data_IF_408443358096
#
_entry.id   IF_408443358096
#
_cell.length_a   1.000
_cell.length_b   1.000
_cell.length_c   1.000
_cell.angle_alpha   90.00
_cell.angle_beta   90.00
_cell.angle_gamma   90.00
#
_symmetry.space_group_name_H-M   'P 1'
#
loop_
_entity.id
_entity.type
_entity.pdbx_description
1 polymer ?
#
# COMPACT_ATOMS: atom_id res chain seq x y z
N UNK A 1 45.73 -0.13 19.03
CA UNK A 1 46.01 -1.73 18.74
C UNK A 1 44.93 -1.75 17.79
N UNK A 2 45.80 -2.75 16.69
CA UNK A 2 45.67 -2.55 15.32
C UNK A 2 44.53 -3.81 15.29
N UNK A 3 43.13 -4.07 14.85
CA UNK A 3 42.64 -5.62 14.64
C UNK A 3 42.52 -6.08 13.34
N UNK A 4 43.20 -7.14 13.10
CA UNK A 4 42.97 -7.84 12.04
C UNK A 4 41.93 -7.99 11.15
N UNK A 5 41.50 -8.04 9.40
CA UNK A 5 40.83 -7.51 8.63
C UNK A 5 40.33 -9.18 9.08
N UNK A 6 38.64 -9.16 8.57
CA UNK A 6 37.80 -10.42 8.04
C UNK A 6 38.30 -11.38 6.94
N UNK A 7 38.56 -12.31 7.47
CA UNK A 7 38.79 -13.67 6.46
C UNK A 7 37.47 -13.82 5.14
N UNK A 8 37.66 -14.17 4.19
CA UNK A 8 36.71 -14.18 3.15
C UNK A 8 36.11 -15.39 3.44
N UNK A 9 34.40 -15.78 3.11
CA UNK A 9 33.38 -16.39 3.59
C UNK A 9 33.28 -17.77 2.41
N UNK A 10 33.42 -18.84 3.00
CA UNK A 10 32.99 -20.18 2.68
C UNK A 10 32.02 -20.76 2.40
N UNK A 11 31.05 -20.58 0.76
CA UNK A 11 29.89 -20.60 1.32
C UNK A 11 29.20 -22.37 0.78
N UNK A 12 30.57 -23.39 1.32
CA UNK A 12 29.73 -24.65 1.57
C UNK A 12 30.04 -25.35 2.45
N UNK A 13 29.44 -24.25 3.71
CA UNK A 13 29.44 -25.62 4.99
C UNK A 13 27.58 -25.47 4.72
N UNK A 14 26.69 -25.72 4.45
CA UNK A 14 25.63 -26.34 4.90
C UNK A 14 25.82 -27.71 6.04
N UNK A 15 25.94 -27.21 7.21
CA UNK A 15 25.81 -28.48 8.46
C UNK A 15 24.62 -28.20 8.51
N UNK A 16 23.77 -29.47 8.45
CA UNK A 16 22.73 -30.15 8.54
C UNK A 16 22.39 -29.99 10.19
N UNK A 17 21.56 -29.25 10.62
CA UNK A 17 21.41 -29.43 12.25
C UNK A 17 19.74 -30.85 12.05
N UNK A 18 19.68 -31.77 13.34
CA UNK A 18 19.23 -32.56 13.34
C UNK A 18 17.71 -31.70 14.16
N UNK A 19 16.31 -32.23 14.05
CA UNK A 19 14.94 -31.49 14.36
C UNK A 19 14.88 -31.43 15.56
N UNK A 20 15.25 -30.46 16.40
CA UNK A 20 14.18 -30.14 17.40
C UNK A 20 13.61 -31.25 18.33
N UNK A 21 13.91 -32.01 19.16
CA UNK A 21 12.70 -33.01 20.11
C UNK A 21 11.09 -32.17 20.66
N UNK A 22 10.24 -32.37 20.05
CA UNK A 22 8.91 -31.97 20.29
C UNK A 22 8.57 -31.56 21.93
N UNK A 23 8.22 -30.44 22.32
CA UNK A 23 7.90 -30.40 23.70
C UNK A 23 6.71 -31.86 23.71
N UNK A 24 6.56 -32.25 24.95
CA UNK A 24 5.68 -33.11 25.40
C UNK A 24 4.45 -32.35 26.29
N UNK A 25 3.44 -32.94 25.46
CA UNK A 25 2.25 -32.47 26.17
C UNK A 25 1.48 -32.68 27.27
N UNK A 26 1.69 -31.53 28.18
CA UNK A 26 1.26 -31.46 29.62
C UNK A 26 -0.34 -32.04 29.85
N UNK A 27 -0.50 -32.48 30.67
CA UNK A 27 -1.85 -33.07 31.12
C UNK A 27 -3.14 -31.64 31.55
N UNK A 28 -3.69 -31.95 31.36
CA UNK A 28 -4.51 -30.55 31.64
C UNK A 28 -5.72 -31.24 32.62
N UNK A 29 -5.90 -30.25 33.95
CA UNK A 29 -6.78 -31.05 34.90
C UNK A 29 -8.01 -30.55 34.11
N UNK A 30 -8.99 -31.60 34.34
CA UNK A 30 -10.21 -31.78 34.17
C UNK A 30 -11.51 -31.08 35.11
N UNK A 31 -12.15 -30.17 34.33
CA UNK A 31 -13.28 -30.15 35.26
C UNK A 31 -15.11 -29.95 34.32
N UNK A 32 -15.31 -31.19 35.50
CA UNK A 32 -17.53 -31.12 35.44
C UNK A 32 -17.88 -30.68 34.10
N UNK A 33 -17.85 -32.15 33.34
CA UNK A 33 -19.10 -32.07 32.47
C UNK A 33 -20.47 -32.22 33.13
N UNK A 34 -21.59 -31.83 32.34
CA UNK A 34 -22.69 -31.83 32.50
C UNK A 34 -23.70 -32.45 32.12
N UNK A 35 -24.39 -33.81 32.11
CA UNK A 35 -24.88 -34.87 31.95
C UNK A 35 -26.15 -34.78 30.65
N UNK A 36 -25.72 -34.53 29.64
CA UNK A 36 -27.38 -34.51 28.06
C UNK A 36 -27.58 -35.89 27.73
N UNK A 37 -28.98 -36.28 28.05
CA UNK A 37 -29.05 -37.91 27.76
C UNK A 37 -29.60 -38.07 26.48
N UNK A 38 -29.12 -38.91 25.64
CA UNK A 38 -29.84 -39.71 24.31
C UNK A 38 -28.79 -39.05 23.26
N UNK A 39 -28.64 -39.66 22.02
CA UNK A 39 -28.91 -40.85 21.30
C UNK A 39 -29.09 -41.22 20.35
N UNK A 40 -27.75 -40.87 19.89
CA UNK A 40 -27.51 -41.38 18.15
C UNK A 40 -25.94 -42.03 18.27
N UNK A 41 -26.10 -43.41 17.76
CA UNK A 41 -24.44 -44.03 17.00
C UNK A 41 -24.45 -43.78 15.93
N UNK A 42 -22.90 -43.19 16.19
CA UNK A 42 -22.05 -43.13 14.75
C UNK A 42 -21.18 -44.27 14.35
N UNK A 43 -21.85 -44.12 13.11
CA UNK A 43 -21.26 -45.37 11.65
C UNK A 43 -19.05 -45.70 12.17
N UNK A 44 -19.26 -46.73 12.24
CA UNK A 44 -17.99 -47.51 12.17
C UNK A 44 -16.99 -46.14 10.94
N UNK A 45 -15.77 -46.11 11.29
CA UNK A 45 -14.79 -45.53 10.27
C UNK A 45 -14.23 -46.47 9.21
N UNK A 46 -14.12 -45.80 7.97
CA UNK A 46 -13.87 -46.70 6.79
C UNK A 46 -12.78 -46.90 6.88
N UNK A 47 -11.83 -48.47 6.89
CA UNK A 47 -10.59 -48.65 6.46
C UNK A 47 -10.04 -48.50 5.50
N UNK A 48 -8.93 -47.87 5.15
CA UNK A 48 -7.95 -48.09 4.07
C UNK A 48 -8.08 -47.89 2.89
N UNK A 49 -7.30 -46.44 2.96
CA UNK A 49 -6.40 -45.58 1.65
C UNK A 49 -5.02 -46.05 1.58
N UNK A 50 -4.59 -46.93 1.02
CA UNK A 50 -2.83 -46.95 0.61
C UNK A 50 -2.88 -45.94 -0.16
N UNK A 51 -1.36 -45.58 0.25
CA UNK A 51 -0.87 -44.22 0.01
C UNK A 51 -0.40 -44.46 -1.85
N UNK A 52 -0.89 -43.21 -3.08
CA UNK A 52 -0.45 -43.31 -3.96
C UNK A 52 0.96 -43.41 -4.28
N UNK A 53 1.24 -43.74 -5.25
CA UNK A 53 2.69 -44.27 -5.72
C UNK A 53 3.42 -42.67 -5.85
N UNK A 54 4.55 -42.29 -5.48
CA UNK A 54 5.73 -41.07 -6.04
C UNK A 54 4.95 -41.08 -7.67
N UNK A 55 5.50 -39.81 -7.93
CA UNK A 55 4.98 -39.23 -9.84
C UNK A 55 7.04 -40.09 -10.43
N UNK A 56 6.74 -40.29 -11.15
CA UNK A 56 8.00 -40.25 -11.87
C UNK A 56 8.73 -38.57 -11.98
N UNK A 57 9.81 -38.96 -11.45
CA UNK A 57 10.86 -37.63 -11.37
C UNK A 57 11.33 -37.13 -12.35
N UNK A 58 10.97 -35.22 -12.40
CA UNK A 58 11.12 -34.90 -13.29
C UNK A 58 12.82 -34.25 -13.69
N UNK A 59 14.12 -34.16 -14.90
CA UNK A 59 15.16 -33.66 -14.54
C UNK A 59 15.43 -32.83 -14.08
N UNK A 60 16.29 -32.48 -13.09
CA UNK A 60 16.47 -31.27 -12.57
C UNK A 60 17.16 -30.37 -13.71
N UNK A 61 16.91 -29.35 -13.40
CA UNK A 61 17.07 -27.65 -14.10
C UNK A 61 18.65 -27.70 -13.64
N UNK A 62 19.26 -27.62 -15.54
CA UNK A 62 20.93 -27.27 -15.28
C UNK A 62 21.00 -25.96 -14.83
N UNK A 63 22.35 -25.80 -13.70
CA UNK A 63 22.16 -24.24 -13.29
C UNK A 63 23.29 -23.63 -14.44
N UNK A 64 22.79 -22.18 -14.62
CA UNK A 64 23.72 -21.56 -14.73
C UNK A 64 25.13 -20.90 -14.86
N UNK A 65 26.01 -20.82 -15.30
CA UNK A 65 27.49 -20.24 -15.13
C UNK A 65 27.96 -19.02 -14.58
N UNK A 66 28.97 -19.61 -13.34
CA UNK A 66 29.35 -17.93 -12.59
C UNK A 66 29.46 -17.03 -13.98
N UNK A 67 28.37 -15.85 -13.63
CA UNK A 67 28.80 -14.29 -14.13
C UNK A 67 30.01 -14.30 -14.20
N UNK A 68 31.10 -13.41 -14.32
CA UNK A 68 31.95 -12.81 -14.47
C UNK A 68 31.72 -11.48 -13.69
N UNK A 69 32.55 -11.27 -12.49
CA UNK A 69 33.13 -10.02 -12.16
C UNK A 69 32.61 -8.78 -12.59
N UNK A 70 32.23 -7.75 -11.84
CA UNK A 70 31.64 -6.49 -12.48
C UNK A 70 33.44 -5.67 -12.77
N UNK A 71 33.76 -5.00 -13.82
CA UNK A 71 34.71 -3.95 -13.99
C UNK A 71 34.82 -2.88 -12.33
N UNK A 72 36.18 -2.57 -12.19
CA UNK A 72 36.41 -1.87 -10.64
C UNK A 72 35.68 -0.11 -11.50
N UNK A 73 34.46 0.35 -11.04
CA UNK A 73 34.46 2.08 -11.09
C UNK A 73 35.52 2.66 -10.76
N UNK A 74 35.46 3.96 -11.50
CA UNK A 74 37.00 4.86 -11.10
C UNK A 74 36.25 5.45 -9.90
N UNK A 75 37.42 6.22 -9.51
CA UNK A 75 37.14 7.05 -8.04
C UNK A 75 36.52 8.28 -8.17
N UNK A 76 35.40 8.68 -7.76
CA UNK A 76 34.68 9.96 -7.72
C UNK A 76 35.72 11.32 -7.32
N UNK A 77 36.00 11.96 -8.43
CA UNK A 77 36.68 13.16 -7.67
C UNK A 77 36.10 13.94 -6.92
N UNK A 78 36.17 14.01 -5.35
CA UNK A 78 35.67 14.96 -4.80
C UNK A 78 36.58 16.15 -4.87
N UNK A 79 35.78 17.16 -6.02
CA UNK A 79 36.67 18.61 -6.34
C UNK A 79 35.17 19.84 -5.82
N UNK A 80 35.61 20.05 -4.83
CA UNK A 80 34.88 21.37 -4.22
C UNK A 80 34.71 23.11 -5.18
N UNK A 81 33.85 23.34 -5.18
CA UNK A 81 33.35 25.06 -5.93
C UNK A 81 32.48 25.56 -5.31
N UNK A 82 32.74 26.70 -4.08
CA UNK A 82 32.05 27.47 -3.65
C UNK A 82 32.36 28.69 -3.80
N UNK A 83 31.24 28.97 -5.16
CA UNK A 83 30.72 30.18 -5.94
C UNK A 83 30.15 30.04 -6.82
N UNK A 84 29.04 30.16 -6.55
CA UNK A 84 27.67 30.27 -7.66
C UNK A 84 26.23 30.87 -7.39
N UNK A 85 26.32 30.68 -5.95
CA UNK A 85 25.15 32.07 -5.64
C UNK A 85 24.87 33.47 -6.12
N UNK A 86 24.20 33.95 -7.20
CA UNK A 86 23.79 35.28 -7.45
C UNK A 86 22.99 35.34 -8.47
N UNK A 87 22.59 34.55 -9.47
CA UNK A 87 22.13 34.86 -10.32
C UNK A 87 21.14 33.85 -10.37
N UNK A 88 20.39 32.97 -9.90
CA UNK A 88 19.17 32.30 -9.54
C UNK A 88 17.86 32.69 -9.53
N UNK A 89 17.61 33.67 -8.98
CA UNK A 89 16.52 34.50 -7.78
C UNK A 89 15.64 35.34 -9.16
N UNK A 90 15.79 35.19 -10.39
CA UNK A 90 15.40 36.05 -10.97
C UNK A 90 14.51 34.83 -12.13
N UNK A 91 14.85 33.28 -12.27
CA UNK A 91 14.54 31.99 -13.15
C UNK A 91 13.05 31.89 -12.64
N UNK A 92 13.24 31.53 -11.07
CA UNK A 92 12.14 30.76 -10.60
C UNK A 92 10.98 31.60 -11.11
N UNK A 93 10.48 32.82 -10.65
CA UNK A 93 9.63 33.73 -11.02
C UNK A 93 9.22 33.69 -12.06
N UNK A 94 9.64 33.47 -13.03
CA UNK A 94 8.99 33.29 -14.01
C UNK A 94 8.09 32.14 -14.85
N UNK A 95 8.62 30.93 -14.22
CA UNK A 95 8.54 29.51 -14.10
C UNK A 95 7.28 29.55 -13.39
N UNK A 96 7.16 29.93 -11.89
CA UNK A 96 6.17 29.40 -11.43
C UNK A 96 5.34 30.41 -11.52
N UNK A 97 5.03 31.78 -12.29
CA UNK A 97 3.78 32.35 -12.67
C UNK A 97 3.30 31.79 -14.03
N UNK A 98 4.12 31.06 -14.89
CA UNK A 98 3.81 30.24 -16.14
C UNK A 98 2.85 29.44 -15.48
N UNK A 99 3.03 28.48 -14.65
CA UNK A 99 2.49 27.30 -14.17
C UNK A 99 0.87 27.65 -13.52
N UNK A 100 0.88 28.89 -12.63
CA UNK A 100 -0.30 29.58 -12.21
C UNK A 100 -1.41 29.79 -13.20
N UNK A 101 -0.71 30.50 -14.31
CA UNK A 101 -1.73 31.26 -15.23
C UNK A 101 -2.26 29.79 -15.94
N UNK A 102 -1.47 29.09 -16.58
CA UNK A 102 -1.77 27.92 -17.35
C UNK A 102 -3.09 27.00 -16.57
N UNK A 103 -3.05 27.10 -15.23
CA UNK A 103 -3.89 26.26 -14.36
C UNK A 103 -5.07 27.35 -14.17
N UNK A 104 -4.94 28.42 -13.94
CA UNK A 104 -6.37 29.29 -13.96
C UNK A 104 -6.92 29.48 -15.57
N UNK A 105 -6.15 29.81 -16.40
CA UNK A 105 -6.57 29.20 -18.00
C UNK A 105 -7.40 27.91 -18.07
N UNK A 106 -6.93 27.20 -17.70
CA UNK A 106 -7.87 25.55 -17.50
C UNK A 106 -9.67 25.89 -17.10
N UNK A 107 -9.21 26.22 -15.64
CA UNK A 107 -10.54 26.88 -14.82
C UNK A 107 -11.67 27.22 -15.13
N UNK A 108 -11.06 28.10 -16.17
CA UNK A 108 -12.15 28.98 -16.86
C UNK A 108 -12.65 29.32 -17.99
N UNK A 109 -12.57 28.02 -18.75
CA UNK A 109 -13.13 27.25 -19.55
C UNK A 109 -14.03 26.28 -19.62
N UNK A 110 -15.56 25.99 -19.87
CA UNK A 110 -16.24 25.27 -19.58
C UNK A 110 -16.62 24.70 -18.53
N UNK A 111 -18.13 25.14 -18.14
CA UNK A 111 -19.39 25.22 -18.08
C UNK A 111 -19.82 23.49 -18.01
N UNK A 112 -20.73 24.06 -16.77
CA UNK A 112 -22.16 23.30 -16.57
C UNK A 112 -22.03 21.62 -16.99
N UNK A 113 -21.74 20.69 -15.92
CA UNK A 113 -22.80 19.26 -15.45
C UNK A 113 -22.18 19.43 -14.00
N UNK A 114 -22.97 18.76 -13.49
CA UNK A 114 -23.20 18.03 -12.00
C UNK A 114 -23.31 17.05 -12.36
N UNK A 115 -22.17 16.76 -12.07
CA UNK A 115 -21.28 15.22 -11.43
C UNK A 115 -20.39 14.88 -10.44
N UNK A 116 -20.91 14.63 -9.05
CA UNK A 116 -19.98 14.15 -7.78
C UNK A 116 -18.94 13.45 -8.33
N UNK A 117 -18.11 13.64 -9.01
CA UNK A 117 -17.00 13.49 -9.41
C UNK A 117 -16.24 12.60 -7.74
N UNK A 118 -16.22 12.09 -7.06
CA UNK A 118 -15.31 11.79 -6.34
C UNK A 118 -13.62 11.01 -6.83
N UNK A 119 -13.47 11.64 -7.67
CA UNK A 119 -12.12 11.76 -8.43
C UNK A 119 -11.10 12.19 -6.44
N UNK A 120 -10.63 10.52 -6.78
CA UNK A 120 -9.52 10.69 -6.00
C UNK A 120 -8.63 11.73 -6.73
N UNK A 121 -8.55 13.13 -6.46
CA UNK A 121 -7.42 13.52 -7.28
C UNK A 121 -6.01 13.51 -6.39
N UNK A 122 -5.08 12.34 -7.69
CA UNK A 122 -3.79 12.19 -7.61
C UNK A 122 -3.49 13.86 -7.76
N UNK A 123 -3.08 14.81 -7.02
CA UNK A 123 -2.35 15.69 -7.41
C UNK A 123 -1.43 15.76 -6.91
N UNK A 124 -0.65 15.03 -7.61
CA UNK A 124 1.01 15.43 -8.10
C UNK A 124 1.41 16.26 -7.73
N UNK A 125 1.57 16.87 -6.32
CA UNK A 125 1.73 18.25 -6.39
C UNK A 125 2.92 18.54 -5.74
N UNK A 126 4.53 18.90 -6.98
CA UNK A 126 5.44 19.14 -7.05
C UNK A 126 6.10 19.22 -5.12
N UNK A 127 6.64 18.03 -4.83
CA UNK A 127 6.54 17.40 -3.62
C UNK A 127 7.78 17.99 -2.75
N UNK A 128 8.53 19.03 -3.39
CA UNK A 128 9.76 19.54 -3.00
C UNK A 128 9.63 20.01 -1.46
N UNK A 129 10.02 19.12 -0.54
CA UNK A 129 10.24 19.35 1.02
C UNK A 129 10.68 20.43 1.24
N UNK A 130 10.72 21.35 2.25
CA UNK A 130 11.65 22.16 3.03
C UNK A 130 12.60 21.06 3.39
N UNK A 131 14.05 22.10 4.07
CA UNK A 131 14.90 21.31 4.94
C UNK A 131 13.99 20.80 6.05
N UNK A 132 12.80 21.11 6.63
CA UNK A 132 13.05 20.64 8.15
C UNK A 132 11.78 19.90 8.17
N UNK A 133 11.07 19.62 6.72
CA UNK A 133 10.24 18.61 6.21
C UNK A 133 10.71 17.64 6.25
N UNK A 134 11.94 17.76 5.33
CA UNK A 134 13.18 16.72 4.69
C UNK A 134 13.60 16.22 6.36
N UNK A 135 14.30 16.93 8.04
CA UNK A 135 14.48 16.17 8.77
C UNK A 135 13.13 15.76 9.55
N UNK A 136 12.38 15.99 9.15
CA UNK A 136 10.98 14.98 10.35
C UNK A 136 10.81 14.17 9.01
N UNK A 137 11.02 13.96 8.03
CA UNK A 137 11.33 12.49 7.13
C UNK A 137 12.17 11.83 7.55
N UNK A 138 12.94 11.89 7.98
CA UNK A 138 14.39 11.28 7.88
C UNK A 138 14.10 10.89 9.61
N UNK A 139 13.14 11.86 10.17
CA UNK A 139 13.49 11.36 11.67
C UNK A 139 12.27 10.36 11.92
N UNK A 140 11.69 10.13 10.94
CA UNK A 140 10.17 9.29 11.39
C UNK A 140 10.31 8.16 11.27
N UNK A 141 9.55 7.42 12.67
CA UNK A 141 10.30 5.59 12.77
C UNK A 141 8.77 5.29 12.66
N UNK A 142 9.11 3.86 13.01
CA UNK A 142 7.69 2.64 13.00
C UNK A 142 6.92 3.23 14.23
N UNK A 143 5.60 3.68 13.78
CA UNK A 143 4.48 3.89 15.03
C UNK A 143 4.16 4.92 15.31
N UNK A 144 5.25 5.89 14.37
CA UNK A 144 4.71 7.62 14.39
C UNK A 144 3.59 7.62 13.44
N UNK A 145 2.87 8.69 13.64
CA UNK A 145 1.66 9.29 13.00
C UNK A 145 1.97 10.06 12.06
N UNK A 146 1.52 10.17 10.83
CA UNK A 146 1.38 11.01 9.79
C UNK A 146 -0.52 11.69 9.30
N UNK A 147 -0.19 12.99 8.70
CA UNK A 147 -2.07 13.16 8.51
C UNK A 147 -2.30 12.68 7.65
N UNK A 148 -3.81 12.89 6.71
CA UNK A 148 -4.06 12.47 5.75
C UNK A 148 -3.71 12.88 4.44
N UNK A 149 -3.17 14.20 4.20
CA UNK A 149 -3.18 15.27 3.70
C UNK A 149 -1.17 14.60 2.62
N UNK A 150 -1.82 14.12 1.51
CA UNK A 150 -1.03 13.83 0.26
C UNK A 150 -0.77 15.00 -0.16
N UNK A 151 0.52 15.82 -0.24
CA UNK A 151 0.98 16.98 -0.87
C UNK A 151 1.22 18.42 -0.26
N UNK A 152 0.66 18.29 1.37
CA UNK A 152 1.16 19.86 1.84
C UNK A 152 2.15 19.94 1.91
N UNK A 153 2.57 21.42 2.72
CA UNK A 153 3.17 21.67 3.86
C UNK A 153 3.20 21.88 5.04
N UNK A 154 2.18 20.46 5.21
CA UNK A 154 1.91 20.32 6.85
C UNK A 154 3.19 19.16 7.48
N UNK A 155 3.08 19.60 8.84
CA UNK A 155 4.12 18.42 9.64
C UNK A 155 3.79 17.00 8.88
N UNK A 156 5.08 16.19 8.34
CA UNK A 156 4.64 14.96 8.42
C UNK A 156 4.01 14.31 8.90
N UNK A 157 4.57 14.34 10.45
CA UNK A 157 4.78 13.20 11.19
C UNK A 157 4.50 14.26 12.25
N UNK A 158 2.77 13.92 12.94
CA UNK A 158 2.31 14.64 14.01
C UNK A 158 1.94 13.29 15.25
N UNK A 159 1.67 13.86 16.68
CA UNK A 159 1.38 13.03 17.84
C UNK A 159 -0.10 12.58 17.56
N UNK A 160 0.41 11.04 17.84
CA UNK A 160 -1.00 10.26 17.33
C UNK A 160 -2.27 10.71 17.77
N UNK A 161 -2.28 11.34 19.21
CA UNK A 161 -3.84 11.66 19.72
C UNK A 161 -3.91 13.23 18.69
N UNK A 162 -3.42 13.56 18.33
CA UNK A 162 -3.42 14.59 17.18
C UNK A 162 -5.29 14.42 16.58
N UNK A 163 -5.86 15.42 16.35
CA UNK A 163 -6.92 15.53 15.93
C UNK A 163 -6.42 15.16 14.17
N UNK A 164 -5.91 15.58 14.04
CA UNK A 164 -5.29 15.30 12.36
C UNK A 164 -4.57 14.21 11.95
N UNK A 165 -4.12 13.32 13.27
CA UNK A 165 -3.25 12.00 13.21
C UNK A 165 -4.30 11.26 12.39
N UNK A 166 -4.16 10.33 10.82
CA UNK A 166 -5.45 9.54 10.75
C UNK A 166 -4.38 8.08 9.70
N UNK A 167 -3.09 8.42 9.65
CA UNK A 167 -2.14 7.39 9.28
C UNK A 167 -1.11 6.88 10.66
N UNK A 168 -0.54 5.67 10.68
CA UNK A 168 0.29 5.65 11.12
C UNK A 168 1.40 4.69 10.61
N UNK A 169 3.01 4.63 10.56
CA UNK A 169 3.92 4.15 9.65
C UNK A 169 4.14 2.68 10.36
N UNK A 170 3.75 1.71 9.94
CA UNK A 170 4.29 0.57 10.17
C UNK A 170 5.87 -0.29 9.48
N UNK A 171 6.24 0.25 8.57
CA UNK A 171 7.44 -0.22 7.80
C UNK A 171 8.14 1.39 7.38
N UNK A 172 9.76 1.84 7.49
CA UNK A 172 10.16 2.41 6.75
C UNK A 172 11.13 2.18 5.85
N UNK A 173 11.75 2.47 4.77
CA UNK A 173 12.51 1.91 3.94
C UNK A 173 13.58 3.21 3.46
N UNK A 174 14.88 3.29 3.67
CA UNK A 174 15.65 3.93 2.78
C UNK A 174 16.45 3.72 1.83
N UNK A 175 16.10 1.91 1.36
CA UNK A 175 16.61 1.22 0.39
C UNK A 175 15.74 0.87 -0.18
N UNK A 176 14.41 1.16 -0.91
CA UNK A 176 13.60 0.82 -1.53
C UNK A 176 13.77 0.18 -2.84
N UNK A 177 14.64 0.83 -3.57
CA UNK A 177 14.84 0.78 -4.76
C UNK A 177 14.13 1.82 -5.43
N UNK A 178 13.11 2.12 -4.97
CA UNK A 178 11.68 2.70 -5.67
C UNK A 178 11.94 3.87 -6.21
N UNK A 179 11.98 4.52 -7.72
CA UNK A 179 12.00 5.74 -8.26
C UNK A 179 10.71 6.20 -8.78
N UNK A 180 10.60 7.73 -9.08
CA UNK A 180 10.20 8.38 -9.32
C UNK A 180 10.16 9.27 -10.67
N UNK A 181 9.09 9.08 -11.90
CA UNK A 181 8.66 9.50 -13.03
C UNK A 181 9.03 11.92 -13.08
N UNK A 182 9.19 11.75 -13.88
CA UNK A 182 8.99 13.66 -14.16
C UNK A 182 8.58 14.15 -13.45
N UNK A 183 7.21 13.93 -12.99
CA UNK A 183 6.02 14.18 -12.56
C UNK A 183 5.70 14.01 -10.66
N UNK A 184 7.17 12.97 -10.48
CA UNK A 184 6.90 12.79 -9.09
C UNK A 184 6.29 12.00 -8.45
N UNK A 185 5.59 10.66 -9.28
CA UNK A 185 4.71 9.81 -9.21
C UNK A 185 5.83 8.59 -9.05
N UNK A 186 5.65 7.42 -8.60
CA UNK A 186 6.34 6.22 -8.96
C UNK A 186 6.51 5.53 -10.19
N UNK A 187 7.98 5.69 -10.69
CA UNK A 187 7.97 4.87 -11.97
C UNK A 187 7.88 3.31 -11.81
N UNK A 188 7.61 2.49 -11.02
CA UNK A 188 7.27 1.36 -10.82
C UNK A 188 6.23 1.11 -9.40
N UNK A 189 4.65 1.08 -9.59
CA UNK A 189 4.12 0.71 -8.21
C UNK A 189 4.50 -0.74 -7.42
N UNK A 190 4.65 -1.63 -8.33
CA UNK A 190 5.11 -2.95 -7.59
C UNK A 190 6.05 -2.98 -6.45
N UNK A 191 6.98 -2.19 -6.44
CA UNK A 191 7.81 -1.67 -6.01
C UNK A 191 6.92 -1.54 -4.17
N UNK A 192 5.59 -1.02 -4.05
CA UNK A 192 5.39 -0.57 -2.99
C UNK A 192 4.57 -2.09 -2.30
N UNK A 193 4.33 -3.03 -3.48
CA UNK A 193 3.69 -4.15 -3.51
C UNK A 193 5.14 -5.04 -2.50
N UNK A 194 6.51 -5.17 -3.44
CA UNK A 194 7.68 -5.77 -2.50
C UNK A 194 8.08 -5.43 -1.25
N UNK A 195 7.97 -4.01 -0.72
CA UNK A 195 8.47 -3.16 0.36
C UNK A 195 7.15 -3.46 1.67
N UNK A 196 5.96 -2.92 1.11
CA UNK A 196 5.10 -3.15 2.32
C UNK A 196 4.55 -4.28 2.17
N UNK A 197 3.84 -5.18 1.08
CA UNK A 197 2.88 -6.51 0.93
C UNK A 197 1.98 -5.89 -0.21
N UNK A 198 1.63 -7.09 -0.60
CA UNK A 198 0.62 -6.70 -1.85
C UNK A 198 -0.61 -6.33 -1.47
N UNK A 199 -1.34 -6.42 0.17
CA UNK A 199 -2.14 -5.64 0.71
C UNK A 199 -2.43 -3.81 0.67
N UNK A 200 -1.33 -3.52 0.30
CA UNK A 200 -1.20 -2.14 0.47
C UNK A 200 -1.40 -1.60 -0.77
N UNK A 201 -1.45 -2.38 -2.29
CA UNK A 201 -1.68 -2.01 -3.19
C UNK A 201 -3.29 -2.07 -3.52
N UNK A 202 -3.99 -2.33 -2.33
CA UNK A 202 -5.70 -2.27 -2.25
C UNK A 202 -6.09 -2.23 -1.44
N UNK A 203 -7.60 -2.09 -1.37
CA UNK A 203 -8.42 -1.77 -0.12
C UNK A 203 -8.69 -3.63 0.07
N UNK A 204 -8.53 -3.87 1.10
CA UNK A 204 -9.13 -5.35 1.83
C UNK A 204 -10.34 -5.11 2.35
N UNK A 205 -11.44 -5.59 2.20
CA UNK A 205 -12.54 -5.28 2.93
C UNK A 205 -12.29 -5.93 4.16
N UNK A 206 -12.99 -5.05 5.50
CA UNK A 206 -12.97 -5.10 6.64
C UNK A 206 -12.28 -4.87 7.24
N UNK A 207 -10.64 -4.17 6.89
CA UNK A 207 -9.50 -4.22 7.26
C UNK A 207 -9.27 -2.57 7.25
N UNK A 208 -8.34 -2.45 8.00
CA UNK A 208 -7.90 -0.86 8.17
C UNK A 208 -7.31 -0.22 6.93
N UNK A 209 -7.41 0.85 6.29
CA UNK A 209 -7.09 1.20 4.95
C UNK A 209 -5.59 1.02 5.04
N UNK A 210 -4.76 0.36 4.09
CA UNK A 210 -3.67 0.42 4.16
C UNK A 210 -2.71 1.17 2.96
N UNK A 211 -1.88 2.10 2.88
CA UNK A 211 -1.35 2.17 2.48
C UNK A 211 -0.13 2.77 2.29
N UNK A 212 1.27 3.51 0.75
CA UNK A 212 1.95 3.84 1.19
C UNK A 212 2.59 5.39 1.14
N UNK A 213 3.67 5.54 1.48
CA UNK A 213 4.19 7.04 1.10
C UNK A 213 5.31 7.07 0.29
N UNK A 214 5.78 8.16 0.00
CA UNK A 214 7.13 8.35 -0.27
C UNK A 214 7.93 9.95 -0.31
N UNK A 215 9.14 9.71 -0.21
CA UNK A 215 9.36 11.19 -0.21
C UNK A 215 10.77 11.31 -0.94
N UNK A 216 11.15 12.31 -1.86
CA UNK A 216 12.12 12.24 -2.83
C UNK A 216 12.89 13.91 -2.35
N UNK A 217 14.26 14.01 -2.47
CA UNK A 217 15.02 14.87 -1.87
C UNK A 217 15.74 15.59 -3.21
N UNK A 218 15.73 15.00 -4.73
CA UNK A 218 16.29 15.80 -5.40
C UNK A 218 15.10 16.26 -5.93
N UNK A 219 15.68 17.62 -6.96
CA UNK A 219 14.48 18.52 -7.51
C UNK A 219 14.26 17.50 -9.15
N UNK A 220 13.50 16.90 -9.66
CA UNK A 220 13.39 16.16 -10.38
C UNK A 220 13.78 16.59 -11.69
N UNK A 221 15.04 16.33 -11.64
CA UNK A 221 16.07 17.12 -13.28
C UNK A 221 16.09 16.17 -14.57
N UNK A 222 15.05 15.94 -15.30
CA UNK A 222 14.93 15.33 -16.63
C UNK A 222 13.38 14.12 -16.92
N UNK A 223 14.47 12.66 -16.42
CA UNK A 223 13.39 11.70 -16.45
C UNK A 223 12.91 11.22 -15.21
N UNK A 224 13.36 11.51 -14.25
CA UNK A 224 12.84 11.27 -12.24
C UNK A 224 14.05 11.31 -11.38
N UNK A 225 13.97 10.57 -10.28
CA UNK A 225 14.80 10.70 -8.88
C UNK A 225 14.63 9.35 -8.16
N UNK A 226 15.52 9.18 -7.56
CA UNK A 226 15.53 8.37 -6.63
C UNK A 226 14.31 8.26 -5.43
N UNK A 227 13.56 7.59 -4.48
CA UNK A 227 13.10 8.03 -3.32
C UNK A 227 14.09 7.51 -2.57
N UNK A 228 13.67 8.23 -1.46
CA UNK A 228 14.95 8.26 -0.16
C UNK A 228 14.36 7.97 0.91
N UNK A 229 13.16 8.24 1.20
CA UNK A 229 12.29 7.53 2.00
C UNK A 229 11.10 7.08 1.99
N UNK A 230 10.84 5.64 1.67
CA UNK A 230 9.27 4.86 1.80
C UNK A 230 8.85 4.65 2.90
N UNK A 231 7.45 4.44 3.01
CA UNK A 231 6.62 4.54 4.11
C UNK A 231 5.56 3.56 3.81
N UNK A 232 5.32 2.49 4.81
CA UNK A 232 4.23 1.88 4.63
C UNK A 232 3.09 2.27 6.27
N UNK A 233 1.77 2.71 5.37
CA UNK A 233 1.33 2.95 6.62
C UNK A 233 0.01 2.42 6.62
N UNK A 234 -0.69 2.58 7.80
CA UNK A 234 -1.83 1.76 8.26
C UNK A 234 -2.71 2.63 8.52
N UNK A 235 -3.71 2.79 8.32
CA UNK A 235 -4.94 4.31 8.92
C UNK A 235 -5.10 3.96 10.12
N UNK A 236 -5.68 4.88 10.85
CA UNK A 236 -5.66 4.90 12.49
C UNK A 236 -7.37 4.27 12.97
N UNK A 237 -7.81 3.31 13.49
CA UNK A 237 -8.71 2.91 13.62
C UNK A 237 -9.77 4.26 14.54
N UNK A 238 -9.90 5.66 14.18
CA UNK A 238 -10.67 6.06 15.09
C UNK A 238 -11.58 7.12 13.83
N UNK A 239 -13.11 7.15 14.28
CA UNK A 239 -13.58 7.83 13.74
C UNK A 239 -13.91 9.18 13.43
N UNK A 240 -14.21 9.82 11.95
CA UNK A 240 -13.83 11.29 11.53
C UNK A 240 -14.74 11.93 12.43
N UNK A 241 -14.73 13.25 11.81
CA UNK A 241 -15.51 14.10 12.64
C UNK A 241 -17.27 13.85 12.18
N UNK A 242 -17.60 12.65 11.22
CA UNK A 242 -18.98 12.51 10.52
C UNK A 242 -19.19 11.14 10.91
N UNK A 243 -18.46 10.58 12.25
CA UNK A 243 -18.64 9.20 12.29
C UNK A 243 -18.02 8.33 11.47
N UNK A 244 -17.80 8.25 9.98
CA UNK A 244 -16.89 7.13 9.41
C UNK A 244 -15.23 7.08 10.10
N UNK A 245 -15.13 5.58 9.71
CA UNK A 245 -13.78 4.38 10.41
C UNK A 245 -13.22 4.49 9.15
N UNK A 246 -11.85 4.61 8.63
CA UNK A 246 -10.86 4.01 7.67
C UNK A 246 -10.62 2.60 7.43
N UNK A 247 -11.86 2.01 7.74
CA UNK A 247 -12.36 0.86 7.22
C UNK A 247 -12.92 0.20 5.76
N UNK A 248 -12.26 -0.58 5.18
CA UNK A 248 -13.00 -0.61 3.80
C UNK A 248 -14.10 -1.33 4.09
N UNK A 249 -15.56 -1.14 3.81
CA UNK A 249 -16.80 -1.34 3.64
C UNK A 249 -16.28 -3.18 3.27
N UNK A 250 -17.34 -3.58 4.43
CA UNK A 250 -17.23 -5.33 3.82
C UNK A 250 -19.16 -5.93 3.96
N UNK A 251 -19.04 -6.92 3.19
CA UNK A 251 -20.59 -7.53 3.06
C UNK A 251 -21.79 -7.24 4.54
N UNK A 252 -22.38 -6.21 4.91
CA UNK A 252 -22.73 -5.79 5.50
C UNK A 252 -23.08 -4.51 6.80
N UNK A 253 -21.69 -3.85 6.17
CA UNK A 253 -21.29 -2.73 6.46
C UNK A 253 -22.34 -1.53 6.05
N UNK A 254 -21.96 -0.52 6.64
CA UNK A 254 -22.70 0.50 5.90
C UNK A 254 -21.37 2.04 5.53
N UNK A 255 -21.93 2.21 4.80
CA UNK A 255 -21.04 3.18 4.00
C UNK A 255 -21.51 4.69 3.65
N UNK A 256 -20.85 5.71 3.10
CA UNK A 256 -21.35 6.93 2.61
C UNK A 256 -20.71 6.87 0.92
N UNK A 257 -20.19 5.49 0.60
CA UNK A 257 -19.89 5.74 -0.38
C UNK A 257 -18.63 5.66 -0.82
N UNK A 258 -17.68 6.10 0.44
CA UNK A 258 -16.56 6.93 0.37
C UNK A 258 -15.13 5.92 0.49
N UNK A 259 -15.71 4.53 1.04
CA UNK A 259 -15.06 3.68 0.96
C UNK A 259 -15.18 3.68 3.19
N UNK A 260 -15.35 4.78 3.55
CA UNK A 260 -15.49 5.09 5.02
C UNK A 260 -16.58 3.69 5.54
N UNK A 261 -16.18 2.82 7.27
CA UNK A 261 -17.41 2.45 7.52
C UNK A 261 -17.50 3.52 8.66
N UNK A 262 -19.28 3.20 8.52
CA UNK A 262 -20.13 4.12 9.83
C UNK A 262 -20.87 2.89 10.38
N UNK A 263 -21.20 3.65 11.84
CA UNK A 263 -22.10 2.60 12.39
C UNK A 263 -23.14 3.08 11.46
N UNK A 264 -24.72 1.88 11.24
CA UNK A 264 -25.67 1.41 10.20
C UNK A 264 -26.53 3.10 10.85
N UNK A 265 -26.38 2.97 12.20
CA UNK A 265 -27.63 3.78 12.91
C UNK A 265 -27.23 5.51 12.67
N UNK A 266 -25.82 6.05 12.02
CA UNK A 266 -25.78 7.33 11.33
C UNK A 266 -26.18 7.42 10.40
N UNK A 267 -26.49 8.70 10.89
CA UNK A 267 -27.58 9.72 9.88
C UNK A 267 -26.18 9.84 8.61
N UNK A 268 -25.00 9.82 8.52
CA UNK A 268 -23.88 9.86 7.23
C UNK A 268 -24.28 8.64 6.78
N UNK A 269 -24.07 7.48 7.35
CA UNK A 269 -24.31 5.94 6.75
C UNK A 269 -25.84 5.50 5.52
N UNK A 270 -25.07 6.42 4.22
CA UNK A 270 -26.48 6.78 3.17
C UNK A 270 -26.54 4.91 2.47
N UNK A 271 -25.77 3.96 2.46
CA UNK A 271 -25.88 2.50 1.82
C UNK A 271 -25.37 1.35 2.80
N UNK A 272 -25.78 0.78 2.41
CA UNK A 272 -25.51 -1.11 3.18
C UNK A 272 -24.60 -1.84 2.02
N UNK A 273 -23.60 -2.31 2.28
CA UNK A 273 -22.75 -3.37 1.17
C UNK A 273 -23.34 -4.44 1.68
N UNK A 274 -24.27 -4.89 0.38
CA UNK A 274 -24.72 -5.87 0.14
C UNK A 274 -24.17 -7.45 -0.22
N UNK A 275 -22.99 -6.90 -0.89
CA UNK A 275 -21.72 -7.91 -1.38
C UNK A 275 -20.89 -7.08 -2.15
N UNK A 276 -19.71 -7.57 -2.14
CA UNK A 276 -18.13 -7.55 -1.97
C UNK A 276 -17.50 -8.38 -3.24
N UNK A 277 -17.06 -8.23 -3.93
CA UNK A 277 -16.36 -8.70 -4.76
C UNK A 277 -14.48 -8.23 -5.12
N UNK A 278 -13.17 -9.34 -4.58
CA UNK A 278 -12.02 -8.76 -4.29
C UNK A 278 -11.46 -9.64 -5.88
N UNK A 279 -10.48 -8.85 -6.53
CA UNK A 279 -9.89 -9.14 -7.90
C UNK A 279 -8.86 -9.02 -7.65
N UNK A 280 -7.78 -10.24 -7.77
CA UNK A 280 -6.34 -10.08 -7.78
C UNK A 280 -5.96 -11.37 -8.77
N UNK A 281 -5.05 -11.29 -9.57
CA UNK A 281 -4.30 -9.51 -9.98
C UNK A 281 -5.44 -8.23 -10.11
N UNK A 282 -5.61 -7.16 -10.19
CA UNK A 282 -6.65 -6.35 -10.21
C UNK A 282 -6.93 -6.50 -11.68
N UNK A 283 -7.95 -5.93 -12.18
CA UNK A 283 -8.40 -5.85 -13.34
C UNK A 283 -8.30 -4.66 -14.75
N UNK A 284 -8.09 -4.51 -15.23
CA UNK A 284 -8.37 -3.47 -16.15
C UNK A 284 -9.40 -2.28 -16.35
N UNK A 285 -9.87 -2.10 -16.06
CA UNK A 285 -11.32 -0.79 -15.90
C UNK A 285 -11.93 -0.65 -17.38
N UNK A 286 -11.20 -1.06 -18.66
CA UNK A 286 -11.81 -0.50 -20.04
C UNK A 286 -12.14 -2.41 -20.07
N UNK A 287 -11.73 -3.06 -19.35
CA UNK A 287 -12.36 -4.74 -19.64
C UNK A 287 -13.47 -5.30 -18.72
N UNK A 288 -13.54 -4.74 -17.60
CA UNK A 288 -14.20 -4.75 -16.75
C UNK A 288 -15.25 -4.80 -16.93
N UNK A 289 -16.07 -5.82 -17.06
CA UNK A 289 -17.81 -5.95 -17.15
C UNK A 289 -18.59 -4.95 -15.72
N UNK A 290 -19.46 -3.97 -15.84
CA UNK A 290 -20.43 -3.80 -15.08
C UNK A 290 -21.35 -4.39 -14.93
N UNK A 291 -21.97 -4.72 -15.73
CA UNK A 291 -23.09 -5.14 -16.15
C UNK A 291 -23.39 -7.22 -15.22
N UNK A 292 -21.94 -7.61 -15.43
CA UNK A 292 -22.11 -9.18 -14.50
C UNK A 292 -21.70 -9.01 -13.54
N UNK A 293 -20.76 -8.32 -13.29
CA UNK A 293 -19.71 -8.04 -11.98
C UNK A 293 -20.93 -8.24 -10.68
N UNK A 294 -20.48 -8.95 -10.04
CA UNK A 294 -21.50 -9.40 -8.53
C UNK A 294 -23.02 -9.48 -9.35
N UNK A 295 -23.55 -10.17 -9.83
CA UNK A 295 -24.76 -10.46 -10.75
C UNK A 295 -25.62 -9.76 -11.19
N UNK A 296 -24.69 -8.27 -11.47
CA UNK A 296 -25.15 -6.55 -12.33
C UNK A 296 -26.25 -6.37 -11.21
N UNK A 297 -25.99 -6.26 -9.70
CA UNK A 297 -26.20 -5.57 -8.45
C UNK A 297 -27.88 -5.24 -8.97
N UNK A 298 -29.20 -6.19 -9.09
CA UNK A 298 -30.46 -5.60 -9.65
C UNK A 298 -31.09 -4.62 -8.84
N UNK A 299 -30.96 -4.38 -7.43
CA UNK A 299 -31.69 -3.76 -6.61
C UNK A 299 -30.45 -2.97 -5.87
N UNK A 300 -29.85 -2.86 -6.20
CA UNK A 300 -28.39 -2.10 -5.68
C UNK A 300 -27.68 -0.87 -6.48
N UNK A 301 -26.91 -0.18 -5.95
CA UNK A 301 -25.96 0.39 -6.87
C UNK A 301 -24.99 -0.32 -7.13
N UNK A 302 -23.88 0.28 -8.10
CA UNK A 302 -22.66 -0.46 -8.29
C UNK A 302 -21.65 0.24 -8.15
N UNK A 303 -20.43 0.34 -7.39
CA UNK A 303 -19.43 0.78 -7.01
C UNK A 303 -18.66 0.18 -7.21
N UNK A 304 -17.62 0.31 -8.46
CA UNK A 304 -16.05 -0.07 -8.67
C UNK A 304 -14.82 1.20 -7.96
N UNK A 305 -13.82 0.61 -6.61
CA UNK A 305 -13.09 1.34 -6.45
C UNK A 305 -12.14 1.27 -7.56
N UNK A 306 -11.46 2.17 -8.23
CA UNK A 306 -10.58 2.55 -9.02
C UNK A 306 -9.12 2.50 -8.27
N UNK A 307 -8.58 1.43 -8.06
CA UNK A 307 -6.42 1.42 -8.09
C UNK A 307 -6.01 2.51 -9.21
N UNK A 308 -5.81 3.56 -8.86
CA UNK A 308 -4.78 4.31 -9.93
C UNK A 308 -3.24 3.31 -9.72
N UNK A 309 -2.93 2.60 -11.05
CA UNK A 309 -2.08 1.74 -11.24
C UNK A 309 -1.27 2.71 -12.52
N UNK A 310 -0.56 3.39 -12.05
CA UNK A 310 0.17 4.38 -12.86
C UNK A 310 1.13 4.49 -14.24
N UNK A 311 1.26 3.17 -14.27
CA UNK A 311 2.25 2.78 -15.48
C UNK A 311 1.60 2.72 -16.98
N UNK A 312 -0.30 2.60 -16.96
CA UNK A 312 -0.51 3.35 -17.99
C UNK A 312 -1.85 3.79 -18.32
N UNK A 313 -2.32 4.92 -17.21
CA UNK A 313 -3.47 5.25 -17.26
C UNK A 313 -4.45 4.68 -16.99
N UNK A 314 -4.41 3.73 -17.40
CA UNK A 314 -5.60 2.55 -17.16
C UNK A 314 -6.26 2.10 -15.64
N UNK A 315 -7.10 2.81 -15.06
CA UNK A 315 -7.62 2.70 -13.78
C UNK A 315 -7.82 1.30 -13.86
N UNK A 316 -7.34 0.29 -12.70
CA UNK A 316 -7.48 -1.07 -12.20
C UNK A 316 -8.64 -1.02 -11.36
N UNK A 317 -9.43 -2.21 -11.08
CA UNK A 317 -10.34 -2.50 -10.42
C UNK A 317 -9.65 -3.46 -9.52
N UNK A 318 -9.78 -3.05 -8.08
CA UNK A 318 -9.25 -4.16 -7.45
C UNK A 318 -10.49 -4.67 -6.30
N UNK A 319 -11.66 -3.43 -5.99
CA UNK A 319 -12.78 -3.96 -5.26
C UNK A 319 -14.20 -3.70 -6.05
N UNK A 320 -14.84 -4.29 -6.25
CA UNK A 320 -16.61 -3.94 -6.43
C UNK A 320 -16.91 -4.52 -5.32
N UNK A 321 -18.60 -3.53 -4.85
CA UNK A 321 -19.54 -3.97 -4.41
C UNK A 321 -20.85 -3.22 -5.03
N UNK A 322 -21.55 -4.01 -4.88
CA UNK A 322 -23.23 -3.72 -4.60
C UNK A 322 -23.32 -2.81 -2.95
N UNK A 323 -24.53 -2.10 -3.41
CA UNK A 323 -24.99 -1.16 -2.17
C UNK A 323 -26.49 -1.25 -2.25
N UNK A 324 -27.23 -0.94 -1.30
CA UNK A 324 -28.52 -0.46 -1.17
C UNK A 324 -28.58 0.56 -0.31
N UNK A 325 -29.90 1.43 -0.05
CA UNK A 325 -30.33 2.70 0.13
C UNK A 325 -30.47 2.10 2.00
N UNK A 326 -29.24 2.75 2.92
CA UNK A 326 -29.88 2.57 4.63
C UNK A 326 -30.99 2.91 4.87
N UNK A 327 -32.13 2.93 4.66
CA UNK A 327 -33.50 2.48 5.20
C UNK A 327 -34.12 2.55 6.77
#
# INVERSE_FOLDING_TARGET
MTYPPPGPYDPNQAQGYPPPPQPGSAPQPGFGAQPQPGGYSAPPPPYGTTPPPPPPGFPAPQQPGPYGAPPPMPPANRGGGFMAKVLSVIGVIVVGIIVVVVKALIRDAGDSNDTSDATSTDNATDTVLTDEQMEAAEAAEVGDCMTQATGGTGDMVVPCDDATAFWTITLVSDDSGAEVDMFGDLSDTAVAGTVCGEEYLGWTPGELWKSYQYVYTEEIEGLGGPVDYFYCVEAIDKEDANGGRPVTPDSGDCTDGSLLTFDCASPSATYVVDAVEVYSPPIDELTFDYTTAIGGCPDSDYYATPVSVEENFTSMVYLAYCSSDNV
#
